data_IF_538900304658
#
_entry.id   IF_538900304658
#
_cell.length_a   1.000
_cell.length_b   1.000
_cell.length_c   1.000
_cell.angle_alpha   90.00
_cell.angle_beta   90.00
_cell.angle_gamma   90.00
#
_symmetry.space_group_name_H-M   'P 1'
#
loop_
_entity.id
_entity.type
_entity.pdbx_description
1 polymer ?
#
# COMPACT_ATOMS: atom_id res chain seq x y z
N UNK A 1 4.51 -13.76 58.14
CA UNK A 1 4.47 -11.89 58.28
C UNK A 1 4.94 -11.87 56.71
N UNK A 2 4.10 -10.93 56.02
CA UNK A 2 4.97 -10.32 55.16
C UNK A 2 3.79 -10.80 53.61
N UNK A 3 2.86 -9.83 54.17
CA UNK A 3 1.71 -9.88 52.74
C UNK A 3 2.42 -8.38 51.90
N UNK A 4 2.56 -8.84 50.43
CA UNK A 4 2.85 -7.85 49.98
C UNK A 4 1.07 -7.67 49.10
N UNK A 5 0.65 -6.32 48.83
CA UNK A 5 0.01 -5.69 48.38
C UNK A 5 -0.34 -5.65 47.15
N UNK A 6 -0.96 -6.50 46.51
CA UNK A 6 -1.00 -5.68 45.42
C UNK A 6 -2.48 -4.91 44.62
N UNK A 7 -2.23 -3.96 45.21
CA UNK A 7 -3.14 -2.95 44.76
C UNK A 7 -2.22 -1.63 44.06
N UNK A 8 -2.29 -2.48 43.23
CA UNK A 8 -2.55 -0.78 42.35
C UNK A 8 -2.50 -1.85 40.66
N UNK A 9 -3.75 -2.03 40.17
CA UNK A 9 -4.21 -1.99 38.96
C UNK A 9 -4.19 -0.72 38.37
N UNK A 10 -4.09 -0.97 37.19
CA UNK A 10 -3.46 0.50 36.73
C UNK A 10 -5.24 0.39 36.09
N UNK A 11 -5.01 1.73 36.27
CA UNK A 11 -6.52 2.73 36.24
C UNK A 11 -6.88 2.63 34.81
N UNK A 12 -8.33 1.89 34.60
CA UNK A 12 -9.03 1.51 33.25
C UNK A 12 -8.53 3.00 32.58
N UNK A 13 -8.00 3.07 31.25
CA UNK A 13 -7.40 4.69 30.27
C UNK A 13 -9.43 4.13 30.09
N UNK A 14 -10.41 5.06 30.46
CA UNK A 14 -11.27 5.16 29.93
C UNK A 14 -10.91 6.03 28.34
N UNK A 15 -11.13 4.92 27.53
CA UNK A 15 -11.35 5.50 26.06
C UNK A 15 -12.09 6.44 26.14
N UNK A 16 -12.43 7.69 25.75
CA UNK A 16 -13.24 8.79 25.00
C UNK A 16 -12.92 8.00 23.69
N UNK A 17 -14.34 7.05 22.86
CA UNK A 17 -14.40 6.82 22.12
C UNK A 17 -13.81 7.92 21.29
N UNK A 18 -12.91 7.85 20.48
CA UNK A 18 -13.09 9.10 19.72
C UNK A 18 -13.40 8.82 17.98
N UNK A 19 -14.68 8.73 18.04
CA UNK A 19 -15.56 8.18 16.98
C UNK A 19 -14.75 9.03 15.12
N UNK A 20 -14.11 9.60 15.45
CA UNK A 20 -13.25 10.37 14.65
C UNK A 20 -12.22 9.42 13.68
N UNK A 21 -12.70 8.13 12.81
CA UNK A 21 -11.77 7.37 12.29
C UNK A 21 -10.61 7.61 11.45
N UNK A 22 -10.43 9.22 10.76
CA UNK A 22 -9.57 10.49 10.75
C UNK A 22 -8.85 11.34 11.75
N UNK A 23 -8.89 10.69 12.79
CA UNK A 23 -8.10 11.47 14.48
C UNK A 23 -6.54 11.52 13.83
N UNK A 24 -5.76 12.78 13.92
CA UNK A 24 -4.78 12.59 13.47
C UNK A 24 -3.72 12.79 14.59
N UNK A 25 -4.06 11.76 15.52
CA UNK A 25 -2.75 11.53 16.87
C UNK A 25 -2.94 10.23 16.58
N UNK A 26 -4.04 9.55 16.49
CA UNK A 26 -4.02 7.84 16.48
C UNK A 26 -4.00 7.93 14.71
N UNK A 27 -3.92 8.62 13.92
CA UNK A 27 -3.31 8.14 12.58
C UNK A 27 -1.83 8.37 12.45
N UNK A 28 -1.12 9.32 13.66
CA UNK A 28 0.28 9.44 13.66
C UNK A 28 0.48 8.18 14.29
N UNK A 29 0.13 7.73 15.60
CA UNK A 29 0.24 6.80 16.39
C UNK A 29 0.32 5.38 15.29
N UNK A 30 -0.95 5.39 15.27
CA UNK A 30 -0.74 3.99 14.13
C UNK A 30 -0.01 3.99 13.52
N UNK A 31 0.28 4.93 12.39
CA UNK A 31 0.83 5.09 11.13
C UNK A 31 2.59 4.86 11.73
N UNK A 32 2.88 5.42 12.02
CA UNK A 32 4.51 4.85 13.09
C UNK A 32 4.45 3.49 13.52
N UNK A 33 3.60 2.87 13.85
CA UNK A 33 3.65 1.63 14.18
C UNK A 33 3.48 0.47 13.30
N UNK A 34 2.96 1.15 12.26
CA UNK A 34 3.29 0.26 10.42
C UNK A 34 4.25 0.77 9.69
N UNK A 35 4.68 1.55 9.93
CA UNK A 35 6.20 1.86 9.48
C UNK A 35 7.26 1.19 10.02
N UNK A 36 7.49 1.64 11.17
CA UNK A 36 8.46 0.56 11.83
C UNK A 36 8.12 -0.96 11.56
N UNK A 37 6.84 -1.80 11.71
CA UNK A 37 6.63 -3.09 11.36
C UNK A 37 7.39 -3.32 10.03
N UNK A 38 7.04 -2.42 9.03
CA UNK A 38 7.44 -2.59 7.47
C UNK A 38 8.64 -2.58 7.45
N UNK A 39 9.53 -1.80 8.43
CA UNK A 39 10.86 -1.68 8.23
C UNK A 39 11.73 -2.68 9.15
N UNK A 40 11.07 -3.28 9.98
CA UNK A 40 11.38 -4.77 10.41
C UNK A 40 10.97 -5.59 9.38
N UNK A 41 10.58 -5.62 8.89
CA UNK A 41 10.14 -6.78 7.76
C UNK A 41 10.87 -7.08 6.81
N UNK A 42 11.40 -5.25 6.55
CA UNK A 42 12.50 -4.85 4.95
C UNK A 42 13.92 -5.82 5.72
N UNK A 43 14.22 -5.76 6.82
CA UNK A 43 15.34 -6.14 7.59
C UNK A 43 15.58 -7.44 7.61
N UNK A 44 14.38 -7.93 7.62
CA UNK A 44 14.33 -9.45 7.90
C UNK A 44 13.77 -10.52 7.15
N UNK A 45 13.22 -9.84 6.26
CA UNK A 45 12.97 -10.25 4.70
C UNK A 45 13.61 -11.78 4.46
N UNK A 46 14.90 -11.98 4.26
CA UNK A 46 15.80 -12.67 4.08
C UNK A 46 15.93 -14.12 4.81
N UNK A 47 15.24 -13.91 6.31
CA UNK A 47 15.04 -15.38 7.12
C UNK A 47 14.10 -15.86 6.56
N UNK A 48 12.56 -15.39 5.86
CA UNK A 48 11.24 -15.86 5.31
C UNK A 48 11.89 -16.99 4.15
N UNK A 49 10.83 -17.73 4.13
CA UNK A 49 11.46 -19.10 2.90
C UNK A 49 10.25 -18.27 1.32
N UNK A 50 11.44 -17.74 0.36
CA UNK A 50 10.98 -16.77 -0.28
C UNK A 50 9.27 -17.38 -0.87
N UNK A 51 9.10 -18.44 -1.15
CA UNK A 51 7.81 -19.24 -2.03
C UNK A 51 7.27 -19.47 -0.47
N UNK A 52 5.65 -19.61 -0.03
CA UNK A 52 5.33 -19.48 0.93
C UNK A 52 5.09 -20.99 0.84
N UNK A 53 4.70 -21.39 1.88
CA UNK A 53 5.00 -22.50 2.28
C UNK A 53 3.37 -23.54 3.03
N UNK A 54 2.35 -22.62 2.90
CA UNK A 54 1.44 -22.96 3.51
C UNK A 54 0.20 -24.05 2.27
N UNK A 55 -0.52 -24.16 2.73
CA UNK A 55 -1.90 -25.11 2.14
C UNK A 55 -2.78 -24.58 1.76
N UNK A 56 -3.60 -24.50 0.69
CA UNK A 56 -5.02 -23.68 -0.02
C UNK A 56 -5.87 -23.94 0.97
N UNK A 57 -6.66 -22.96 1.16
CA UNK A 57 -7.37 -22.87 2.37
C UNK A 57 -6.56 -22.64 3.92
N UNK A 58 -5.89 -22.19 3.87
CA UNK A 58 -5.15 -22.49 5.57
C UNK A 58 -5.82 -21.35 6.17
N UNK A 59 -5.83 -20.18 5.87
CA UNK A 59 -6.19 -18.74 6.06
C UNK A 59 -7.97 -18.93 6.62
N UNK A 60 -8.30 -19.47 6.06
CA UNK A 60 -10.41 -20.08 6.61
C UNK A 60 -9.81 -20.15 7.94
N UNK A 61 -9.02 -21.62 8.05
CA UNK A 61 -8.73 -22.20 9.30
C UNK A 61 -8.18 -21.60 10.36
N UNK A 62 -7.76 -20.46 10.21
CA UNK A 62 -7.38 -19.50 10.97
C UNK A 62 -8.04 -17.87 11.66
N UNK A 63 -8.95 -17.79 10.91
CA UNK A 63 -9.66 -16.61 10.87
C UNK A 63 -10.84 -16.72 11.25
N UNK A 64 -12.13 -16.29 12.35
CA UNK A 64 -13.03 -16.30 12.06
C UNK A 64 -13.94 -16.52 11.34
N UNK A 65 -15.42 -16.80 11.53
CA UNK A 65 -15.81 -17.85 10.91
C UNK A 65 -16.69 -15.95 10.06
N UNK A 66 -16.65 -15.75 10.81
CA UNK A 66 -17.56 -14.25 10.64
C UNK A 66 -16.79 -13.08 11.20
N UNK A 67 -17.35 -11.48 10.54
CA UNK A 67 -16.58 -10.48 10.98
C UNK A 67 -16.91 -10.64 12.72
N UNK A 68 -16.51 -9.38 13.56
CA UNK A 68 -16.18 -8.80 15.00
C UNK A 68 -16.96 -7.97 15.02
N UNK A 69 -18.08 -7.63 15.70
CA UNK A 69 -19.05 -7.17 16.40
C UNK A 69 -18.25 -5.48 16.84
N UNK A 70 -17.59 -5.71 17.74
CA UNK A 70 -16.78 -4.91 18.49
C UNK A 70 -15.58 -4.76 17.77
N UNK A 71 -15.17 -3.93 18.02
CA UNK A 71 -13.96 -3.00 17.28
C UNK A 71 -12.64 -3.79 17.73
N UNK A 72 -11.64 -4.12 16.76
CA UNK A 72 -10.11 -4.65 17.34
C UNK A 72 -9.08 -3.58 17.90
N UNK A 73 -8.50 -3.61 18.70
CA UNK A 73 -7.40 -2.86 18.79
C UNK A 73 -5.95 -3.64 18.05
N UNK A 74 -5.37 -2.05 16.85
CA UNK A 74 -4.62 -2.26 15.89
C UNK A 74 -3.56 -3.20 16.66
N UNK A 75 -2.75 -3.43 17.79
CA UNK A 75 -1.71 -4.63 17.87
C UNK A 75 -1.91 -5.53 17.81
N UNK A 76 -3.24 -6.08 17.84
CA UNK A 76 -3.79 -7.32 17.49
C UNK A 76 -3.79 -7.66 16.08
N UNK A 77 -4.54 -6.79 15.78
CA UNK A 77 -4.25 -7.19 14.03
C UNK A 77 -2.96 -7.01 13.41
N UNK A 78 -2.07 -6.24 13.90
CA UNK A 78 -0.69 -6.70 13.50
C UNK A 78 0.07 -8.29 13.71
N UNK A 79 -0.85 -8.33 15.50
CA UNK A 79 -0.11 -9.94 15.37
C UNK A 79 -0.36 -10.91 14.59
N UNK A 80 -1.78 -10.22 14.18
CA UNK A 80 -2.41 -11.28 13.20
C UNK A 80 -1.91 -11.23 11.90
N UNK A 81 -1.68 -10.36 11.50
CA UNK A 81 -0.53 -9.88 10.39
C UNK A 81 0.69 -11.20 10.43
N UNK A 82 1.28 -10.31 11.76
CA UNK A 82 2.80 -11.28 11.73
C UNK A 82 2.70 -12.86 11.62
N UNK A 83 1.59 -13.49 12.41
CA UNK A 83 1.08 -14.93 12.44
C UNK A 83 0.80 -15.67 11.57
N UNK A 84 -0.20 -14.77 10.93
CA UNK A 84 -1.17 -15.82 9.70
C UNK A 84 -0.81 -14.95 8.49
N UNK A 85 -0.36 -14.13 8.03
CA UNK A 85 -0.61 -13.15 6.63
C UNK A 85 1.26 -13.40 6.20
N UNK A 86 1.80 -13.22 7.11
CA UNK A 86 3.38 -13.16 6.63
C UNK A 86 3.74 -14.45 6.57
N UNK A 87 3.41 -15.65 7.29
CA UNK A 87 3.96 -17.14 6.58
C UNK A 87 3.10 -17.25 5.07
N UNK A 88 2.05 -16.66 4.55
CA UNK A 88 0.74 -17.29 3.67
C UNK A 88 1.47 -16.26 2.35
N UNK A 89 2.25 -15.45 2.35
CA UNK A 89 3.11 -14.29 1.59
C UNK A 89 4.15 -15.12 0.59
N UNK A 90 4.25 -14.94 -0.99
CA UNK A 90 5.27 -15.09 -1.26
C UNK A 90 6.36 -13.72 -1.05
N UNK A 91 7.31 -13.84 -0.52
CA UNK A 91 8.62 -12.74 -0.74
C UNK A 91 8.77 -12.08 -1.50
N UNK A 92 8.03 -11.24 -2.78
CA UNK A 92 8.68 -10.63 -3.88
C UNK A 92 9.79 -9.47 -3.98
N UNK A 93 9.64 -9.19 -2.55
CA UNK A 93 11.06 -8.03 -2.44
C UNK A 93 12.03 -8.53 -1.57
N UNK A 94 11.77 -10.23 -0.94
CA UNK A 94 13.48 -10.82 -0.97
C UNK A 94 14.18 -10.61 -1.66
N UNK A 95 15.57 -10.59 -1.55
CA UNK A 95 16.76 -10.72 -2.31
C UNK A 95 17.06 -11.73 -2.90
N UNK A 96 16.57 -12.83 -2.40
CA UNK A 96 16.25 -14.21 -3.08
C UNK A 96 15.25 -14.65 -3.86
N UNK A 97 14.25 -13.83 -4.24
CA UNK A 97 13.04 -13.72 -5.87
C UNK A 97 13.64 -13.61 -6.87
N UNK A 98 13.53 -14.95 -7.75
CA UNK A 98 13.71 -14.94 -8.94
C UNK A 98 12.91 -15.28 -10.06
N UNK A 99 11.73 -15.49 -9.51
CA UNK A 99 10.45 -15.88 -10.44
C UNK A 99 9.77 -14.56 -11.37
N UNK A 100 9.28 -14.87 -12.46
CA UNK A 100 8.53 -13.67 -13.24
C UNK A 100 9.64 -12.73 -13.60
N UNK A 101 9.08 -11.29 -13.45
CA UNK A 101 9.40 -10.09 -13.42
C UNK A 101 9.29 -9.63 -11.76
N UNK A 102 10.45 -8.94 -11.66
CA UNK A 102 10.95 -7.93 -10.29
C UNK A 102 9.59 -7.24 -10.12
N UNK A 103 8.85 -7.18 -9.22
CA UNK A 103 8.00 -5.68 -8.30
C UNK A 103 9.22 -5.22 -8.08
N UNK A 104 9.70 -4.52 -8.79
CA UNK A 104 10.88 -3.28 -8.19
C UNK A 104 9.80 -2.42 -7.23
N UNK A 105 10.41 -1.90 -6.44
CA UNK A 105 9.91 -1.23 -5.29
C UNK A 105 11.42 0.07 -4.68
N UNK A 106 10.61 1.27 -4.05
CA UNK A 106 11.92 2.20 -3.81
C UNK A 106 11.29 2.78 -2.33
N UNK A 107 11.93 3.16 -1.61
CA UNK A 107 11.72 4.16 -0.46
C UNK A 107 10.92 5.32 -0.57
N UNK A 108 11.26 6.15 -1.93
CA UNK A 108 10.79 7.12 -2.79
C UNK A 108 8.93 6.88 -3.06
N UNK A 109 9.04 5.67 -4.29
CA UNK A 109 7.66 5.01 -4.92
C UNK A 109 7.22 5.23 -3.48
N UNK A 110 7.25 4.30 -2.45
CA UNK A 110 6.52 4.08 -1.35
C UNK A 110 6.13 5.30 -0.17
N UNK A 111 7.19 6.28 -0.41
CA UNK A 111 6.68 7.76 0.44
C UNK A 111 5.71 8.66 -0.46
N UNK A 112 5.58 8.04 -2.03
CA UNK A 112 4.99 8.81 -3.37
C UNK A 112 3.36 8.32 -2.61
N UNK A 113 3.45 7.11 -2.84
CA UNK A 113 2.20 5.99 -3.04
C UNK A 113 1.32 6.77 -1.33
N UNK A 114 2.38 6.45 0.33
CA UNK A 114 2.15 7.17 1.28
C UNK A 114 0.99 9.03 1.11
N UNK A 115 1.83 9.36 0.30
CA UNK A 115 1.11 10.78 0.11
C UNK A 115 -0.14 11.05 -0.60
N UNK A 116 0.05 10.06 -1.83
CA UNK A 116 -0.91 10.15 -2.77
C UNK A 116 -2.20 9.67 -1.97
N UNK A 117 -2.20 8.30 -1.20
CA UNK A 117 -3.24 7.50 -0.79
C UNK A 117 -3.69 8.33 0.64
N UNK A 118 -2.66 9.46 1.38
CA UNK A 118 -2.81 10.29 2.39
C UNK A 118 -3.62 11.39 2.01
N UNK A 119 -3.50 11.95 0.41
CA UNK A 119 -4.34 13.24 0.46
C UNK A 119 -5.91 12.77 0.00
N UNK A 120 -5.86 11.41 -0.53
CA UNK A 120 -7.15 10.53 -1.04
C UNK A 120 -7.86 11.95 -2.21
N UNK A 121 -7.39 11.91 -2.97
CA UNK A 121 -7.86 12.82 -3.72
C UNK A 121 -8.39 11.89 -5.24
N UNK A 122 -9.88 12.44 -5.93
CA UNK A 122 -10.26 11.82 -7.30
C UNK A 122 -10.29 12.77 -8.21
N UNK A 123 -8.87 12.75 -9.16
CA UNK A 123 -8.72 13.53 -10.31
C UNK A 123 -9.10 13.28 -11.40
N UNK A 124 -10.92 12.98 -11.28
CA UNK A 124 -11.35 12.62 -13.05
C UNK A 124 -11.33 13.87 -13.65
N UNK A 125 -11.14 14.91 -13.25
CA UNK A 125 -10.91 16.53 -14.15
C UNK A 125 -9.77 16.81 -13.79
N UNK A 126 -9.80 17.97 -14.38
CA UNK A 126 -8.30 18.92 -13.68
C UNK A 126 -8.80 19.76 -13.07
N UNK A 127 -10.46 19.91 -12.79
CA UNK A 127 -10.59 21.03 -11.74
C UNK A 127 -10.93 20.29 -10.26
N UNK A 128 -10.85 18.89 -10.20
CA UNK A 128 -11.17 18.24 -9.01
C UNK A 128 -10.10 18.01 -8.61
N UNK A 129 -9.00 17.84 -8.96
CA UNK A 129 -7.30 17.96 -8.50
C UNK A 129 -6.32 18.10 -9.71
N UNK A 130 -6.37 19.49 -9.86
CA UNK A 130 -5.35 20.59 -10.57
C UNK A 130 -3.80 19.54 -10.70
N UNK A 131 -3.43 19.36 -9.43
CA UNK A 131 -2.15 19.21 -9.09
C UNK A 131 -2.26 17.78 -9.55
N UNK A 132 -2.92 16.77 -9.72
CA UNK A 132 -2.41 15.84 -10.13
C UNK A 132 -2.51 15.34 -11.63
N UNK A 133 -3.12 16.28 -12.12
CA UNK A 133 -3.68 16.05 -13.33
C UNK A 133 -2.09 16.82 -14.47
N UNK A 134 -1.87 18.20 -13.66
CA UNK A 134 -0.36 18.91 -14.14
C UNK A 134 0.71 18.30 -13.86
N UNK A 135 0.94 17.65 -12.67
CA UNK A 135 2.00 16.24 -11.99
C UNK A 135 2.40 15.29 -13.29
N UNK A 136 1.13 15.00 -13.73
CA UNK A 136 1.29 13.70 -14.48
C UNK A 136 1.73 13.73 -15.37
N UNK A 137 0.74 14.91 -16.26
CA UNK A 137 1.65 15.65 -17.56
C UNK A 137 3.22 16.10 -17.36
N UNK A 138 3.98 16.74 -16.75
CA UNK A 138 5.04 17.01 -15.96
C UNK A 138 5.84 15.60 -16.21
N UNK A 139 5.47 14.62 -15.50
CA UNK A 139 6.31 13.48 -15.19
C UNK A 139 6.18 12.62 -16.44
N UNK A 140 5.04 12.58 -17.26
CA UNK A 140 5.12 11.67 -19.16
C UNK A 140 6.25 12.39 -20.15
N UNK A 141 6.02 13.69 -19.52
CA UNK A 141 7.22 14.34 -20.07
C UNK A 141 8.84 13.98 -19.70
N UNK A 142 8.69 14.28 -18.82
CA UNK A 142 10.15 13.32 -18.37
C UNK A 142 10.73 12.22 -18.38
N UNK A 143 9.47 11.38 -18.49
CA UNK A 143 9.64 9.80 -18.66
C UNK A 143 10.21 9.91 -20.21
N UNK A 144 9.41 10.54 -20.91
CA UNK A 144 9.31 10.15 -22.47
C UNK A 144 11.20 10.98 -23.11
N UNK A 145 11.32 12.02 -22.42
CA UNK A 145 12.32 12.62 -22.72
C UNK A 145 13.95 11.49 -22.45
N UNK A 146 13.64 10.73 -21.39
CA UNK A 146 14.60 10.15 -20.75
C UNK A 146 14.44 9.02 -21.59
N UNK A 147 13.36 8.57 -22.07
CA UNK A 147 14.26 7.55 -23.12
C UNK A 147 13.96 7.96 -24.60
N UNK A 148 14.06 9.20 -24.69
CA UNK A 148 14.37 10.12 -25.78
C UNK A 148 13.47 9.51 -26.89
N UNK A 149 11.96 9.49 -26.71
CA UNK A 149 11.14 9.40 -27.54
C UNK A 149 11.06 10.49 -28.55
N UNK A 150 10.48 10.48 -29.73
CA UNK A 150 10.29 11.61 -30.44
C UNK A 150 8.97 12.52 -29.77
N UNK A 151 8.91 14.18 -29.79
CA UNK A 151 7.70 14.66 -29.70
C UNK A 151 6.39 14.88 -30.01
N UNK A 152 6.50 13.71 -31.08
CA UNK A 152 5.18 13.70 -31.14
C UNK A 152 4.41 12.67 -29.87
N UNK A 153 4.87 12.08 -29.03
CA UNK A 153 4.89 11.40 -28.12
C UNK A 153 4.63 12.23 -26.50
N UNK A 154 4.69 13.68 -26.71
CA UNK A 154 5.45 14.15 -25.41
C UNK A 154 3.64 15.31 -25.60
N UNK A 155 3.51 16.12 -24.53
CA UNK A 155 2.51 16.84 -24.30
C UNK A 155 3.26 17.97 -24.89
N UNK A 156 4.53 18.30 -24.43
CA UNK A 156 5.44 19.63 -25.13
C UNK A 156 5.33 19.74 -26.55
N UNK A 157 4.38 18.37 -27.57
CA UNK A 157 4.45 18.80 -29.31
C UNK A 157 3.29 18.42 -29.18
N UNK A 158 2.95 17.40 -30.31
CA UNK A 158 1.44 17.23 -30.77
C UNK A 158 1.04 15.39 -29.86
N UNK A 159 1.49 15.09 -29.10
CA UNK A 159 1.14 13.85 -28.15
C UNK A 159 0.90 13.89 -27.09
N UNK A 160 1.10 12.61 -25.74
CA UNK A 160 0.75 12.81 -24.55
C UNK A 160 0.93 11.63 -23.94
N UNK A 161 0.89 11.32 -22.59
CA UNK A 161 1.28 10.18 -22.25
C UNK A 161 -0.38 10.10 -20.74
N UNK A 162 -0.18 8.83 -20.29
CA UNK A 162 -1.34 8.64 -19.31
C UNK A 162 -0.87 7.69 -18.42
N UNK A 163 -1.05 7.20 -16.70
CA UNK A 163 -0.73 6.89 -15.98
C UNK A 163 -1.38 5.96 -15.60
N UNK A 164 -1.40 4.63 -15.83
CA UNK A 164 -2.44 3.49 -15.64
C UNK A 164 -2.22 2.38 -14.66
N UNK A 165 -2.81 1.83 -14.18
CA UNK A 165 -2.91 0.69 -13.74
C UNK A 165 -2.55 -0.89 -13.96
N UNK A 166 -1.97 -1.24 -15.49
CA UNK A 166 -2.19 -2.49 -15.62
C UNK A 166 -1.75 -2.33 -17.37
N UNK A 167 -0.87 -2.84 -17.85
CA UNK A 167 -0.46 -2.81 -19.78
C UNK A 167 -2.05 -3.34 -20.19
N UNK A 168 -2.54 -4.60 -19.15
CA UNK A 168 -3.73 -5.24 -20.21
C UNK A 168 -4.46 -3.45 -19.85
N UNK A 169 -4.88 -3.07 -19.63
CA UNK A 169 -5.60 -1.64 -19.32
C UNK A 169 -5.25 -0.57 -20.62
N UNK A 170 -3.76 -0.58 -20.40
CA UNK A 170 -3.40 0.34 -21.70
C UNK A 170 -4.00 -0.30 -22.88
N UNK A 171 -3.18 -1.41 -23.20
CA UNK A 171 -3.62 -2.20 -24.57
C UNK A 171 -5.12 -2.44 -24.85
N UNK A 172 -5.86 -2.54 -24.25
CA UNK A 172 -7.26 -2.11 -24.14
C UNK A 172 -7.79 -0.74 -24.39
N UNK A 173 -7.54 0.14 -23.99
CA UNK A 173 -7.52 1.76 -24.19
C UNK A 173 -7.08 2.20 -25.70
N UNK A 174 -6.07 1.64 -25.78
CA UNK A 174 -5.46 1.70 -27.62
C UNK A 174 -6.50 1.07 -28.65
N UNK A 175 -6.44 -0.31 -28.27
CA UNK A 175 -7.58 -1.12 -29.06
C UNK A 175 -8.66 -0.68 -29.74
N UNK A 176 -9.48 -0.25 -28.39
CA UNK A 176 -10.65 0.69 -28.12
C UNK A 176 -10.39 1.85 -29.47
N UNK A 177 -9.61 3.01 -29.12
CA UNK A 177 -9.38 3.73 -29.52
C UNK A 177 -8.89 3.75 -31.33
N UNK A 178 -8.13 2.43 -31.63
CA UNK A 178 -8.03 1.80 -32.87
C UNK A 178 -9.18 1.57 -33.29
N UNK A 179 -9.97 0.56 -32.94
CA UNK A 179 -11.05 0.20 -33.45
C UNK A 179 -12.21 1.22 -33.86
N UNK A 180 -12.42 2.58 -33.19
CA UNK A 180 -13.50 3.54 -33.48
C UNK A 180 -12.84 4.08 -34.55
N UNK A 181 -11.74 3.92 -35.40
CA UNK A 181 -11.71 4.61 -36.78
C UNK A 181 -11.95 3.37 -37.38
N UNK A 182 -13.06 3.38 -37.62
CA UNK A 182 -13.95 3.31 -39.25
C UNK A 182 -15.22 4.21 -39.36
#
# INVERSE_FOLDING_TARGET
MGSQNFENAPKAHTSSYNNNPLDPEEFRRQGHMIIDFLADYYQTIEKYPVLSQVEQGYLQKRLPNSTPYDPEPIESILQDVQEHIVPGITHWQSPNFFAYFQCTSSIAGFLGEMLSTGFNVVGFNWVASPAATELEMIVMDWLGEMLELPKSFLFSGNGGGVLQGTTCEAVLCTLVAAGIKC
#
